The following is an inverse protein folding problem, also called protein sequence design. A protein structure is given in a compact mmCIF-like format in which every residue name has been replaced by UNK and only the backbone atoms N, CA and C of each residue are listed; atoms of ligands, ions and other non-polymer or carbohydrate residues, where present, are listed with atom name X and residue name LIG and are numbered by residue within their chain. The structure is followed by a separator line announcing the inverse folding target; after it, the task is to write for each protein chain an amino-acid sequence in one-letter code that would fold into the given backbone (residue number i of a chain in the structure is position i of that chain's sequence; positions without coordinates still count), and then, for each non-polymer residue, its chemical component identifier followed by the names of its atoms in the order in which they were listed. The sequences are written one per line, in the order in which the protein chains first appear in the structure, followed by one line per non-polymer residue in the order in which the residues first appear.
data_IF_972037741875
#
_entry.id   IF_972037741875
#
_cell.length_a   1.000
_cell.length_b   1.000
_cell.length_c   1.000
_cell.angle_alpha   90.00
_cell.angle_beta   90.00
_cell.angle_gamma   90.00
#
_symmetry.space_group_name_H-M   'P 1'
#
loop_
_entity.id
_entity.type
_entity.pdbx_description
1 polymer ?
#
# COMPACT_ATOMS: atom_id res chain seq x y z
N UNK A 1 -2.41 6.07 -23.96
CA UNK A 1 -1.33 6.33 -23.43
C UNK A 1 -1.21 5.32 -22.17
N UNK A 2 -0.38 4.38 -21.93
CA UNK A 2 -0.53 3.13 -21.12
C UNK A 2 -0.41 3.53 -19.71
N UNK A 3 -1.06 3.46 -18.70
CA UNK A 3 -0.64 4.28 -17.21
C UNK A 3 0.35 2.84 -16.79
N UNK A 4 1.03 2.51 -16.74
CA UNK A 4 2.05 1.47 -16.37
C UNK A 4 3.13 2.42 -15.54
N UNK A 5 3.71 1.32 -14.49
CA UNK A 5 4.92 2.04 -13.87
C UNK A 5 5.66 0.45 -13.29
N UNK A 6 7.37 0.66 -12.68
CA UNK A 6 7.77 -0.62 -12.27
C UNK A 6 8.74 0.33 -11.44
N UNK A 7 8.81 -0.50 -10.32
CA UNK A 7 9.43 0.01 -9.12
C UNK A 7 10.52 -1.14 -8.52
N UNK A 8 11.84 -1.38 -8.23
CA UNK A 8 12.50 -2.02 -7.58
C UNK A 8 13.12 -0.67 -5.97
N UNK A 9 12.87 -1.32 -5.12
CA UNK A 9 13.24 -0.72 -3.72
C UNK A 9 13.75 -1.64 -3.01
N UNK A 10 15.14 -1.41 -2.56
CA UNK A 10 15.96 -2.18 -1.63
C UNK A 10 16.69 -1.26 -0.59
N UNK A 11 16.71 -1.86 0.65
CA UNK A 11 17.08 -1.51 1.96
C UNK A 11 17.89 -2.52 2.34
N UNK A 12 18.45 -2.28 3.87
CA UNK A 12 19.64 -2.96 3.74
C UNK A 12 18.44 -4.54 4.96
N UNK A 13 17.09 -4.34 4.82
CA UNK A 13 16.16 -5.35 5.75
C UNK A 13 15.25 -6.04 4.35
N UNK A 14 15.52 -5.54 3.18
CA UNK A 14 14.29 -5.54 2.10
C UNK A 14 14.54 -5.65 0.94
N UNK A 15 14.06 -6.15 -0.22
CA UNK A 15 13.78 -6.23 -1.73
C UNK A 15 12.89 -6.39 -2.26
N UNK A 16 12.14 -5.44 -2.66
CA UNK A 16 10.49 -5.48 -2.81
C UNK A 16 10.92 -5.00 -4.47
N UNK A 17 9.95 -5.44 -5.33
CA UNK A 17 9.86 -5.33 -6.74
C UNK A 17 8.59 -5.38 -6.94
N UNK A 18 8.00 -3.92 -7.53
CA UNK A 18 6.85 -3.94 -7.73
C UNK A 18 6.40 -3.14 -9.29
N UNK A 19 5.23 -3.86 -9.98
CA UNK A 19 4.72 -3.67 -10.96
C UNK A 19 3.56 -3.42 -11.32
N UNK A 20 2.46 -2.38 -12.38
CA UNK A 20 1.79 -1.79 -11.77
C UNK A 20 0.89 -1.58 -13.11
N UNK A 21 -0.16 -1.95 -13.31
CA UNK A 21 -0.86 -1.45 -14.62
C UNK A 21 -2.26 -0.85 -14.30
N UNK A 22 -2.43 0.47 -14.40
CA UNK A 22 -4.12 0.97 -13.79
C UNK A 22 -4.87 0.70 -14.91
N UNK A 23 -4.61 0.58 -15.99
CA UNK A 23 -5.41 0.34 -16.92
C UNK A 23 -5.73 -1.23 -17.49
N UNK A 24 -5.47 -2.16 -16.02
CA UNK A 24 -5.80 -3.58 -16.26
C UNK A 24 -6.74 -3.94 -16.24
N UNK A 25 -6.54 -5.83 -16.01
CA UNK A 25 -8.08 -6.51 -16.09
C UNK A 25 -7.99 -7.17 -14.57
N UNK A 26 -7.05 -6.60 -13.50
CA UNK A 26 -7.19 -7.48 -12.14
C UNK A 26 -6.45 -8.87 -12.20
N UNK A 27 -5.18 -8.47 -13.32
CA UNK A 27 -4.38 -9.75 -12.60
C UNK A 27 -3.14 -9.97 -11.96
N UNK A 28 -3.26 -10.61 -11.25
CA UNK A 28 -1.92 -10.31 -9.95
C UNK A 28 -0.82 -11.44 -10.15
N UNK A 29 -0.08 -10.92 -9.37
CA UNK A 29 1.32 -12.18 -9.31
C UNK A 29 2.08 -11.66 -7.95
N UNK A 30 1.00 -12.09 -6.89
CA UNK A 30 2.30 -11.26 -5.27
C UNK A 30 2.70 -12.37 -4.70
N UNK A 31 3.53 -12.21 -3.95
CA UNK A 31 4.58 -13.15 -3.25
C UNK A 31 5.40 -12.15 -2.69
N UNK A 32 4.81 -12.16 -1.50
CA UNK A 32 5.67 -11.27 -0.07
C UNK A 32 6.50 -11.98 1.08
N UNK A 33 5.45 -13.33 1.00
CA UNK A 33 5.97 -14.31 2.38
C UNK A 33 5.25 -14.18 3.10
N UNK A 34 3.87 -13.16 3.63
CA UNK A 34 3.22 -12.41 4.40
C UNK A 34 1.67 -13.18 4.03
N UNK A 35 1.10 -14.08 4.07
CA UNK A 35 -0.35 -14.87 3.31
C UNK A 35 -1.32 -14.21 3.60
N UNK A 36 -1.48 -13.14 4.53
CA UNK A 36 -2.51 -12.14 4.59
C UNK A 36 -2.79 -10.73 4.12
N UNK A 37 -1.07 -10.28 3.78
CA UNK A 37 -0.99 -9.05 2.88
C UNK A 37 -0.86 -9.16 1.37
N UNK A 38 -0.59 -10.63 1.10
CA UNK A 38 -0.83 -11.62 -0.33
C UNK A 38 -1.98 -11.43 -0.76
N UNK A 39 -3.12 -12.23 0.50
CA UNK A 39 -4.62 -12.03 -0.14
C UNK A 39 -4.96 -10.69 0.07
N UNK A 40 -4.67 -9.72 0.61
CA UNK A 40 -5.16 -8.07 1.09
C UNK A 40 -4.72 -7.89 -0.56
N UNK A 41 -3.35 -8.10 -0.72
CA UNK A 41 -2.89 -7.37 -2.15
C UNK A 41 -3.78 -8.18 -3.44
N UNK A 42 -4.22 -9.33 -3.14
CA UNK A 42 -4.81 -9.93 -4.38
C UNK A 42 -6.03 -9.52 -4.54
N UNK A 43 -7.17 -9.05 -3.83
CA UNK A 43 -8.25 -8.59 -3.59
C UNK A 43 -8.65 -7.35 -4.01
N UNK A 44 -7.60 -6.32 -3.44
CA UNK A 44 -6.86 -5.82 -4.20
C UNK A 44 -7.24 -5.13 -5.74
N UNK A 45 -5.96 -5.95 -6.20
CA UNK A 45 -6.23 -6.13 -7.65
C UNK A 45 -7.09 -6.62 -8.47
N UNK A 46 -7.76 -7.39 -7.78
CA UNK A 46 -8.88 -7.82 -8.39
C UNK A 46 -10.03 -7.14 -8.72
N UNK A 47 -10.30 -6.13 -7.40
CA UNK A 47 -11.41 -5.69 -7.23
C UNK A 47 -11.59 -4.02 -8.15
N UNK A 48 -10.25 -3.26 -7.97
CA UNK A 48 -9.77 -2.19 -8.44
C UNK A 48 -9.55 -2.68 -10.23
N UNK A 49 -9.33 -3.60 -11.02
CA UNK A 49 -9.34 -4.38 -12.09
C UNK A 49 -7.67 -3.84 -12.57
N UNK A 50 -6.92 -3.73 -11.74
CA UNK A 50 -5.28 -2.92 -11.64
C UNK A 50 -4.58 -4.20 -11.56
N UNK A 51 -3.71 -4.91 -13.20
CA UNK A 51 -2.69 -5.33 -12.74
C UNK A 51 -1.75 -5.18 -11.65
N UNK A 52 -1.28 -5.53 -10.93
CA UNK A 52 -0.75 -5.53 -9.65
C UNK A 52 0.93 -6.93 -9.58
N UNK A 53 1.92 -7.10 -9.51
CA UNK A 53 2.63 -7.50 -9.39
C UNK A 53 3.77 -7.56 -8.36
N UNK A 54 3.50 -8.19 -7.29
CA UNK A 54 4.49 -7.52 -6.32
C UNK A 54 5.48 -8.29 -5.92
N UNK A 55 7.09 -8.50 -5.62
CA UNK A 55 7.48 -9.75 -4.83
C UNK A 55 8.50 -9.15 -4.02
N UNK A 56 8.42 -9.24 -2.79
CA UNK A 56 9.18 -8.93 -1.96
C UNK A 56 10.11 -10.00 -1.02
N UNK A 57 11.31 -9.41 -0.68
CA UNK A 57 11.91 -10.70 0.42
C UNK A 57 12.52 -9.72 1.59
N UNK A 58 12.21 -10.03 2.72
CA UNK A 58 12.55 -9.10 3.88
C UNK A 58 12.89 -9.87 4.74
N UNK A 59 13.25 -9.87 6.05
CA UNK A 59 14.30 -10.33 7.08
C UNK A 59 12.98 -10.30 8.13
N UNK A 60 11.69 -11.59 7.42
CA UNK A 60 10.70 -11.76 8.42
C UNK A 60 10.50 -12.73 9.33
N UNK A 61 12.02 -13.13 9.42
CA UNK A 61 12.45 -14.16 10.89
C UNK A 61 12.73 -13.41 11.65
N UNK A 62 13.10 -12.02 12.02
CA UNK A 62 13.00 -11.13 12.84
C UNK A 62 11.13 -10.67 12.83
N UNK A 63 10.91 -9.76 12.19
CA UNK A 63 8.90 -9.74 12.47
C UNK A 63 9.14 -9.00 11.14
N UNK A 64 7.40 -8.96 10.74
CA UNK A 64 6.80 -8.61 9.62
C UNK A 64 6.99 -7.42 9.23
N UNK A 65 7.29 -6.23 10.44
CA UNK A 65 6.84 -4.66 10.10
C UNK A 65 7.75 -4.30 8.70
N UNK A 66 9.32 -4.65 8.29
CA UNK A 66 9.74 -3.96 7.95
C UNK A 66 9.13 -4.38 6.23
N UNK A 67 9.04 -5.51 5.86
CA UNK A 67 8.60 -6.27 4.61
C UNK A 67 7.30 -5.67 4.46
N UNK A 68 6.01 -5.36 5.20
CA UNK A 68 4.86 -4.63 4.97
C UNK A 68 5.07 -3.40 5.14
N UNK A 69 6.32 -2.44 5.41
CA UNK A 69 6.20 -0.99 5.41
C UNK A 69 6.64 -0.87 3.64
N UNK A 70 7.73 -1.24 3.62
CA UNK A 70 8.26 -1.38 2.51
C UNK A 70 7.35 -1.42 1.13
N UNK A 71 6.71 -3.01 1.21
CA UNK A 71 5.58 -3.23 -0.29
C UNK A 71 4.39 -1.83 0.06
N UNK A 72 4.26 -1.49 1.67
CA UNK A 72 3.23 -0.41 1.30
C UNK A 72 3.77 0.64 0.52
N UNK A 73 4.97 1.36 0.98
CA UNK A 73 5.88 2.78 -0.22
C UNK A 73 6.39 2.57 -1.35
N UNK A 74 6.95 1.20 -1.41
CA UNK A 74 7.64 1.13 -3.27
C UNK A 74 5.74 0.59 -3.72
N UNK A 75 4.36 0.00 -3.83
CA UNK A 75 3.18 -0.19 -4.37
C UNK A 75 2.62 1.45 -4.04
N UNK A 76 2.65 2.85 -3.32
CA UNK A 76 2.44 3.38 -3.47
C UNK A 76 3.33 4.61 -4.60
N UNK A 77 4.81 4.72 -4.26
CA UNK A 77 5.60 5.13 -5.31
C UNK A 77 5.30 4.70 -6.80
N UNK A 78 4.95 3.63 -6.72
CA UNK A 78 4.44 2.78 -7.97
C UNK A 78 2.85 3.19 -8.68
N UNK A 79 2.32 3.43 -7.82
CA UNK A 79 1.09 4.35 -8.17
C UNK A 79 0.90 5.45 -8.90
N UNK A 80 1.94 6.28 -8.16
CA UNK A 80 2.17 7.80 -8.35
C UNK A 80 2.92 7.72 -9.52
N UNK A 81 3.94 7.18 -9.65
CA UNK A 81 4.90 6.57 -11.37
C UNK A 81 3.79 6.62 -12.01
N UNK A 82 2.87 5.32 -11.99
CA UNK A 82 1.92 4.80 -13.25
C UNK A 82 0.68 6.02 -13.17
N UNK A 83 0.53 6.84 -12.35
CA UNK A 83 -0.44 8.12 -12.50
C UNK A 83 0.04 9.31 -13.39
N UNK A 84 1.43 9.51 -13.99
CA UNK A 84 1.57 9.92 -14.70
C UNK A 84 1.55 11.62 -14.10
N UNK A 85 1.69 12.30 -12.94
CA UNK A 85 1.31 13.17 -12.14
C UNK A 85 0.00 13.56 -12.12
N UNK A 86 -0.96 13.03 -12.17
CA UNK A 86 -2.41 13.09 -11.83
C UNK A 86 -2.96 13.25 -13.46
N UNK A 87 -2.28 13.78 -14.40
CA UNK A 87 -3.19 14.07 -15.38
C UNK A 87 -4.44 12.83 -16.36
N UNK A 88 -5.73 13.59 -16.26
CA UNK A 88 -6.61 12.99 -16.30
C UNK A 88 -7.68 11.70 -15.56
N UNK A 89 -7.26 11.91 -14.50
CA UNK A 89 -7.77 11.11 -13.58
C UNK A 89 -8.81 12.01 -13.09
N UNK A 90 -9.54 11.79 -12.09
CA UNK A 90 -11.00 12.26 -11.49
C UNK A 90 -10.22 12.63 -9.75
N UNK A 91 -10.40 13.78 -9.10
CA UNK A 91 -9.58 14.25 -8.04
C UNK A 91 -10.17 13.50 -6.72
N UNK A 92 -11.64 13.66 -7.21
CA UNK A 92 -12.69 12.93 -5.72
C UNK A 92 -13.04 11.46 -6.08
N UNK A 93 -12.86 10.78 -4.83
CA UNK A 93 -13.69 9.60 -5.05
C UNK A 93 -14.09 9.07 -3.73
N UNK A 94 -15.11 8.08 -3.71
CA UNK A 94 -15.65 7.48 -2.36
C UNK A 94 -16.18 6.22 -2.65
N UNK A 95 -15.73 5.08 -1.71
CA UNK A 95 -16.83 3.76 -1.82
C UNK A 95 -17.50 3.35 -0.16
N UNK A 96 -18.35 3.05 -0.08
CA UNK A 96 -18.91 1.99 0.39
C UNK A 96 -19.12 0.89 0.27
N UNK A 97 -18.41 -0.17 1.29
CA UNK A 97 -18.41 -1.33 1.28
C UNK A 97 -18.69 -2.42 1.67
N UNK A 98 -19.96 -3.24 2.22
CA UNK A 98 -20.52 -3.54 2.76
C UNK A 98 -19.82 -5.12 2.86
N UNK A 99 -19.41 -6.05 4.01
CA UNK A 99 -19.02 -7.13 4.14
C UNK A 99 -19.99 -7.90 5.31
N UNK A 100 -21.05 -8.93 5.41
CA UNK A 100 -21.97 -9.27 6.42
C UNK A 100 -21.88 -7.74 7.47
N UNK A 101 -21.46 -8.08 8.46
CA UNK A 101 -22.26 -6.75 9.09
C UNK A 101 -21.12 -5.57 9.56
N UNK A 102 -20.02 -5.48 8.60
CA UNK A 102 -18.95 -4.46 8.98
C UNK A 102 -19.40 -3.78 7.27
N UNK A 103 -19.43 -2.36 7.38
CA UNK A 103 -19.20 -1.18 6.29
C UNK A 103 -18.11 -0.35 6.70
N UNK A 104 -17.52 -0.95 5.44
CA UNK A 104 -16.44 0.07 5.20
C UNK A 104 -16.60 1.54 4.37
N UNK A 105 -16.37 2.49 4.97
CA UNK A 105 -16.19 3.60 3.90
C UNK A 105 -14.67 4.71 4.12
N UNK A 106 -14.41 4.53 2.43
CA UNK A 106 -13.45 5.17 2.52
C UNK A 106 -13.44 6.57 1.29
N UNK A 107 -12.84 7.78 1.35
CA UNK A 107 -12.77 8.93 0.45
C UNK A 107 -11.23 9.34 0.42
N UNK A 108 -11.12 9.63 -0.75
CA UNK A 108 -9.98 10.06 -1.23
C UNK A 108 -10.06 11.07 -2.01
N UNK A 109 -8.97 12.11 -1.69
CA UNK A 109 -8.40 13.24 -2.25
C UNK A 109 -7.25 13.49 -2.99
N UNK A 110 -6.74 13.11 -4.45
CA UNK A 110 -5.50 12.78 -5.19
C UNK A 110 -5.17 14.34 -5.21
N UNK A 111 -4.63 14.96 -3.95
CA UNK A 111 -4.12 16.13 -4.14
C UNK A 111 -2.76 16.46 -3.96
N UNK A 112 -1.93 15.44 -4.20
CA UNK A 112 -0.36 15.49 -4.15
C UNK A 112 0.43 15.91 -2.66
N UNK A 113 -0.84 16.09 -1.50
CA UNK A 113 -0.40 16.07 -0.38
C UNK A 113 -0.52 15.43 0.44
N UNK A 114 0.53 14.50 1.17
CA UNK A 114 -0.13 13.51 1.79
C UNK A 114 -0.90 13.15 3.13
N UNK A 115 -1.93 13.13 3.49
CA UNK A 115 -2.92 13.03 4.81
C UNK A 115 -3.29 11.55 4.66
N UNK A 116 -3.19 11.09 5.92
CA UNK A 116 -4.31 9.86 6.10
C UNK A 116 -5.08 10.47 7.25
N UNK A 117 -6.28 9.87 7.67
CA UNK A 117 -7.22 9.75 8.31
C UNK A 117 -7.96 8.66 8.58
N UNK A 118 -7.44 7.93 9.71
CA UNK A 118 -7.76 6.54 10.24
C UNK A 118 -8.70 6.16 11.21
N UNK A 119 -9.64 5.93 11.27
CA UNK A 119 -10.73 5.82 12.32
C UNK A 119 -11.01 4.05 12.34
N UNK A 120 -10.73 3.83 12.38
CA UNK A 120 -10.97 2.10 12.24
C UNK A 120 -10.06 1.41 13.99
N UNK A 121 -10.97 0.87 14.52
CA UNK A 121 -10.60 0.35 15.78
C UNK A 121 -10.78 -1.33 15.36
N UNK A 122 -9.72 -2.15 15.34
CA UNK A 122 -9.60 -3.08 15.01
C UNK A 122 -9.56 -3.43 16.23
N UNK A 123 -10.12 -4.62 16.83
CA UNK A 123 -10.39 -5.40 18.25
C UNK A 123 -9.27 -7.09 18.34
N UNK A 124 -8.80 -6.97 17.63
CA UNK A 124 -8.05 -8.31 17.54
C UNK A 124 -6.64 -7.72 17.47
N UNK A 125 -5.56 -8.38 17.58
CA UNK A 125 -4.13 -8.41 17.92
C UNK A 125 -3.67 -8.62 16.68
N UNK A 126 -4.05 -9.44 16.20
CA UNK A 126 -3.41 -10.41 15.14
C UNK A 126 -4.56 -10.93 13.83
N UNK A 127 -4.11 -11.16 12.64
CA UNK A 127 -4.96 -11.37 11.31
C UNK A 127 -3.86 -12.25 10.55
N UNK A 128 -4.25 -13.97 11.31
CA UNK A 128 -3.18 -14.78 10.53
C UNK A 128 -2.14 -14.24 11.30
N UNK A 129 -1.18 -14.51 11.23
CA UNK A 129 0.88 -13.83 11.29
C UNK A 129 0.67 -12.50 11.45
N UNK A 130 0.19 -11.98 10.93
CA UNK A 130 0.00 -10.31 10.56
C UNK A 130 -0.28 -9.72 12.36
N UNK A 131 0.66 -8.48 12.75
CA UNK A 131 0.52 -7.61 13.72
C UNK A 131 -0.92 -6.84 13.16
N UNK A 132 -1.86 -6.34 13.52
CA UNK A 132 -2.99 -5.53 13.40
C UNK A 132 -2.88 -4.01 13.02
N UNK A 133 -1.64 -3.70 14.45
CA UNK A 133 -0.86 -2.39 14.21
C UNK A 133 -0.25 -2.15 12.88
N UNK A 134 0.19 -3.03 12.54
CA UNK A 134 0.72 -3.23 11.08
C UNK A 134 0.06 -2.05 9.92
N UNK A 135 -1.40 -2.58 9.69
CA UNK A 135 -2.43 -1.74 8.57
C UNK A 135 -2.13 0.06 9.21
N UNK A 136 -1.97 0.36 10.18
CA UNK A 136 -1.96 1.93 10.62
C UNK A 136 -0.59 2.66 11.25
N UNK A 137 0.23 2.33 11.26
CA UNK A 137 1.64 2.26 12.09
C UNK A 137 2.65 2.56 10.78
N UNK A 138 1.83 1.69 9.46
CA UNK A 138 2.96 2.05 8.14
C UNK A 138 3.23 3.21 8.14
N UNK A 139 3.98 3.59 7.94
CA UNK A 139 4.45 5.15 7.76
C UNK A 139 3.10 5.76 7.16
N UNK A 140 2.87 6.71 7.39
CA UNK A 140 1.81 7.80 6.88
C UNK A 140 2.76 8.60 5.81
N UNK A 141 2.39 9.24 4.89
CA UNK A 141 3.95 10.06 3.75
C UNK A 141 3.47 11.35 5.16
N UNK A 142 3.49 11.65 6.08
CA UNK A 142 3.92 12.78 7.12
C UNK A 142 4.77 12.39 8.08
N UNK A 143 5.20 10.87 8.24
CA UNK A 143 6.12 10.65 9.20
C UNK A 143 7.68 10.66 8.07
N UNK A 144 7.40 10.85 6.99
CA UNK A 144 8.70 11.07 6.04
C UNK A 144 8.84 12.24 6.00
N UNK A 145 8.42 13.07 5.88
CA UNK A 145 8.74 14.43 6.03
C UNK A 145 9.15 15.02 7.83
N UNK A 146 8.73 14.15 8.89
CA UNK A 146 9.16 14.76 10.13
C UNK A 146 10.24 13.98 10.54
N UNK A 147 10.93 13.12 9.77
CA UNK A 147 12.40 12.17 10.13
C UNK A 147 13.53 13.45 9.18
N UNK A 148 13.15 14.70 8.41
CA UNK A 148 14.06 15.56 8.40
C UNK A 148 14.11 16.91 9.16
N UNK A 149 13.82 17.08 10.49
CA UNK A 149 14.15 17.98 11.17
C UNK A 149 15.09 17.91 11.71
N UNK A 150 16.41 18.33 11.25
CA UNK A 150 17.49 18.51 12.15
C UNK A 150 17.42 18.73 13.88
N UNK A 151 17.53 17.57 14.49
CA UNK A 151 17.84 18.48 15.83
C UNK A 151 18.69 19.54 15.86
N UNK A 152 18.17 20.65 16.70
CA UNK A 152 18.69 21.92 16.97
C UNK A 152 19.29 21.57 18.12
N UNK A 153 20.30 21.64 18.42
CA UNK A 153 21.19 22.11 19.51
C UNK A 153 20.77 22.56 20.77
#
# INVERSE_FOLDING_TARGET
MKRKAEISRKTKETKIDVAINIDGKGKFKIDTGIGFLDHMLEQLSKHSSIDLKVKAKGDTHIDLHHTTEDTGIAIGECLKKASKKFVGIKRYSHAMIPMDETLTRVAIDVSNRPYLIWKVKLKVEKLGEMDTCLLYTSPSPRDLSTSRMPSSA
#
